data_IF_190399484752
#
_entry.id   IF_190399484752
#
_cell.length_a   1.000
_cell.length_b   1.000
_cell.length_c   1.000
_cell.angle_alpha   90.00
_cell.angle_beta   90.00
_cell.angle_gamma   90.00
#
_symmetry.space_group_name_H-M   'P 1'
#
loop_
_entity.id
_entity.type
_entity.pdbx_description
1 polymer ?
#
# COMPACT_ATOMS: atom_id res chain seq x y z
N UNK A 1 1.15 23.47 26.03
CA UNK A 1 1.51 22.45 26.53
C UNK A 1 0.06 21.55 26.96
N UNK A 2 -1.04 21.81 26.05
CA UNK A 2 -2.35 21.24 26.24
C UNK A 2 -3.20 20.91 24.69
N UNK A 3 -2.49 20.51 23.88
CA UNK A 3 -3.48 20.58 22.44
C UNK A 3 -2.88 19.04 21.49
N UNK A 4 -2.09 18.08 22.24
CA UNK A 4 -1.70 16.79 21.38
C UNK A 4 -2.89 15.84 21.71
N UNK A 5 -3.88 15.65 22.75
CA UNK A 5 -4.57 14.43 23.16
C UNK A 5 -6.24 14.18 22.00
N UNK A 6 -6.23 15.07 21.18
CA UNK A 6 -7.69 14.82 20.09
C UNK A 6 -7.29 13.75 18.92
N UNK A 7 -6.28 14.37 18.53
CA UNK A 7 -5.97 13.89 16.89
C UNK A 7 -5.34 12.06 17.36
N UNK A 8 -4.87 11.71 18.51
CA UNK A 8 -4.70 10.39 18.53
C UNK A 8 -6.10 9.45 18.98
N UNK A 9 -6.76 10.47 19.40
CA UNK A 9 -8.53 9.52 19.87
C UNK A 9 -9.03 9.21 18.68
N UNK A 10 -9.08 10.53 17.47
CA UNK A 10 -10.02 10.31 16.26
C UNK A 10 -9.10 9.43 15.59
N UNK A 11 -7.91 9.59 15.55
CA UNK A 11 -6.87 8.45 14.71
C UNK A 11 -6.99 6.89 15.13
N UNK A 12 -7.16 6.40 16.42
CA UNK A 12 -7.04 5.51 16.86
C UNK A 12 -9.13 5.09 16.51
N UNK A 13 -9.60 6.08 16.82
CA UNK A 13 -11.12 5.10 16.16
C UNK A 13 -11.20 5.25 14.97
N UNK A 14 -10.96 5.72 14.05
CA UNK A 14 -10.91 5.81 12.72
C UNK A 14 -10.70 4.62 12.17
N UNK A 15 -9.30 3.99 12.75
CA UNK A 15 -8.55 3.16 12.60
C UNK A 15 -9.66 1.36 12.93
N UNK A 16 -10.51 1.79 14.21
CA UNK A 16 -11.65 0.45 14.59
C UNK A 16 -12.51 0.65 13.51
N UNK A 17 -13.25 1.68 13.08
CA UNK A 17 -13.71 1.73 11.77
C UNK A 17 -14.15 1.11 10.90
N UNK A 18 -12.95 0.97 10.44
CA UNK A 18 -12.00 -0.10 9.35
C UNK A 18 -11.69 -1.35 9.49
N UNK A 19 -12.26 -1.95 10.58
CA UNK A 19 -11.80 -3.06 10.86
C UNK A 19 -12.89 -4.64 10.27
N UNK A 20 -13.95 -3.87 10.12
CA UNK A 20 -14.89 -4.42 9.17
C UNK A 20 -15.85 -5.61 10.07
N UNK A 21 -16.11 -6.72 9.56
CA UNK A 21 -17.10 -8.04 10.28
C UNK A 21 -15.95 -8.85 10.73
N UNK A 22 -14.66 -8.73 10.63
CA UNK A 22 -13.81 -9.53 12.08
C UNK A 22 -13.18 -8.77 12.45
N UNK A 23 -13.89 -7.82 13.41
CA UNK A 23 -13.15 -7.14 14.74
C UNK A 23 -11.71 -7.79 15.20
N UNK A 24 -12.07 -9.16 15.42
CA UNK A 24 -10.52 -9.68 16.39
C UNK A 24 -9.10 -9.87 15.14
N UNK A 25 -9.51 -9.81 13.61
CA UNK A 25 -8.32 -9.57 12.57
C UNK A 25 -7.87 -8.15 12.58
N UNK A 26 -8.99 -7.06 12.84
CA UNK A 26 -8.78 -5.69 12.39
C UNK A 26 -7.86 -5.26 13.61
N UNK A 27 -8.31 -5.80 15.10
CA UNK A 27 -7.68 -5.43 16.33
C UNK A 27 -5.87 -6.29 16.47
N UNK A 28 -6.12 -7.13 16.24
CA UNK A 28 -5.03 -7.96 16.09
C UNK A 28 -3.55 -7.25 15.04
N UNK A 29 -4.70 -6.56 13.68
CA UNK A 29 -3.37 -6.11 13.14
C UNK A 29 -3.02 -4.50 13.66
N UNK A 30 -4.12 -4.06 14.18
CA UNK A 30 -3.82 -3.08 14.61
C UNK A 30 -3.05 -2.82 15.85
N UNK A 31 -3.04 -4.32 16.85
CA UNK A 31 -1.54 -3.81 17.42
C UNK A 31 -0.08 -4.40 17.02
N UNK A 32 0.03 -5.25 16.28
CA UNK A 32 0.96 -5.23 15.21
C UNK A 32 1.29 -4.10 14.94
N UNK A 33 0.78 -3.30 13.76
CA UNK A 33 0.74 -1.78 13.22
C UNK A 33 1.27 -0.90 14.61
N UNK A 34 1.14 -0.87 15.58
CA UNK A 34 1.23 -0.14 16.60
C UNK A 34 2.82 -0.34 17.35
N UNK A 35 2.72 -2.05 17.23
CA UNK A 35 3.91 -2.59 18.22
C UNK A 35 5.34 -1.96 16.61
N UNK A 36 5.23 -1.82 15.67
CA UNK A 36 5.93 -1.91 14.69
C UNK A 36 6.45 0.00 14.78
N UNK A 37 5.19 0.95 14.61
CA UNK A 37 4.90 2.23 14.53
C UNK A 37 6.22 2.81 15.89
N UNK A 38 6.24 1.94 17.19
CA UNK A 38 6.55 2.19 18.35
C UNK A 38 8.04 1.86 18.39
N UNK A 39 8.85 1.45 17.34
CA UNK A 39 10.39 1.09 17.14
C UNK A 39 11.04 2.20 16.88
N UNK A 40 12.06 3.12 17.08
CA UNK A 40 12.92 4.22 16.68
C UNK A 40 13.44 4.61 17.90
N UNK A 41 13.95 6.02 17.47
CA UNK A 41 14.27 7.00 18.67
C UNK A 41 13.83 7.94 19.41
N UNK A 42 13.44 7.50 20.30
CA UNK A 42 12.90 9.23 21.11
C UNK A 42 13.55 10.37 20.95
N UNK A 43 12.74 11.30 20.10
CA UNK A 43 13.56 12.90 19.87
C UNK A 43 13.83 13.18 21.07
N UNK A 44 12.96 13.18 22.02
CA UNK A 44 13.18 14.15 23.38
C UNK A 44 14.64 12.88 24.79
N UNK A 45 14.40 11.81 24.26
CA UNK A 45 15.21 11.33 25.59
C UNK A 45 16.45 10.61 24.96
N UNK A 46 16.34 10.13 23.38
CA UNK A 46 17.24 9.55 23.26
C UNK A 46 17.80 8.45 22.99
N UNK A 47 17.01 7.82 24.18
CA UNK A 47 16.88 6.38 24.40
C UNK A 47 16.21 5.74 23.36
N UNK A 48 17.07 4.78 22.55
CA UNK A 48 16.32 4.20 21.22
C UNK A 48 15.56 2.60 22.26
N UNK A 49 14.36 2.75 21.68
CA UNK A 49 13.38 1.79 22.09
C UNK A 49 13.17 0.49 20.82
N UNK A 50 13.56 -0.52 21.33
CA UNK A 50 13.67 -1.45 20.54
C UNK A 50 14.99 -1.79 19.65
N UNK A 51 15.82 -1.04 19.61
CA UNK A 51 16.92 -1.14 18.97
C UNK A 51 18.10 -2.64 20.08
N UNK A 52 18.21 -3.18 19.61
CA UNK A 52 18.88 -4.74 19.56
C UNK A 52 20.22 -4.29 19.45
N UNK A 53 20.96 -3.09 19.83
CA UNK A 53 22.33 -2.79 19.27
C UNK A 53 22.89 -2.75 18.25
N UNK A 54 22.05 -2.75 17.06
CA UNK A 54 22.39 -2.93 15.41
C UNK A 54 22.04 -1.03 15.50
N UNK A 55 23.48 -0.61 14.56
CA UNK A 55 23.50 0.99 14.12
C UNK A 55 22.00 1.27 13.35
N UNK A 56 21.64 -0.08 12.36
CA UNK A 56 20.34 0.09 11.51
C UNK A 56 19.71 0.77 11.78
N UNK A 57 19.26 0.25 12.81
CA UNK A 57 17.85 0.04 14.03
C UNK A 57 17.77 1.86 14.66
N UNK A 58 18.97 1.89 15.31
CA UNK A 58 18.85 3.62 15.96
C UNK A 58 18.11 4.64 14.88
N UNK A 59 18.54 4.46 13.80
CA UNK A 59 17.15 5.73 12.94
C UNK A 59 15.82 5.45 12.91
N UNK A 60 15.78 4.28 13.06
CA UNK A 60 14.30 3.43 13.36
C UNK A 60 14.07 2.90 11.95
N UNK A 61 12.77 2.59 11.75
CA UNK A 61 12.41 1.81 10.51
C UNK A 61 12.52 2.91 9.27
N UNK A 62 13.07 3.50 8.04
CA UNK A 62 13.28 3.90 6.98
C UNK A 62 11.45 4.28 6.59
N UNK A 63 11.61 5.62 6.22
CA UNK A 63 10.07 5.87 5.09
C UNK A 63 9.84 4.99 4.09
N UNK A 64 10.79 4.64 3.39
CA UNK A 64 10.30 3.62 2.59
C UNK A 64 10.09 2.38 2.41
N UNK A 65 11.26 1.60 3.33
CA UNK A 65 10.19 0.26 3.61
C UNK A 65 8.59 0.41 4.28
N UNK A 66 8.84 1.25 4.84
CA UNK A 66 7.14 1.21 5.56
C UNK A 66 6.18 1.43 4.54
N UNK A 67 6.54 2.26 3.70
CA UNK A 67 5.64 2.42 2.89
C UNK A 67 5.89 1.30 1.57
N UNK A 68 6.77 0.67 1.36
CA UNK A 68 6.80 -0.52 0.45
C UNK A 68 5.87 -1.24 1.33
N UNK A 69 6.16 -1.49 2.28
CA UNK A 69 5.19 -2.88 3.10
C UNK A 69 3.71 -2.39 3.31
N UNK A 70 3.21 -1.22 3.81
CA UNK A 70 1.72 -0.65 3.63
C UNK A 70 1.46 -1.06 2.05
N UNK A 71 1.47 -0.99 1.12
CA UNK A 71 0.77 -0.97 0.04
C UNK A 71 1.23 -2.54 -0.47
N UNK A 72 2.62 -3.20 -0.61
CA UNK A 72 2.91 -4.61 -0.94
C UNK A 72 1.86 -5.75 0.28
N UNK A 73 1.70 -5.46 1.41
CA UNK A 73 1.20 -6.50 1.81
C UNK A 73 -0.42 -6.87 1.52
N UNK A 74 -0.82 -5.84 1.64
CA UNK A 74 -2.48 -6.28 1.13
C UNK A 74 -2.45 -7.16 -0.48
N UNK A 75 -1.71 -6.51 -1.16
CA UNK A 75 -1.38 -7.16 -2.56
C UNK A 75 -1.17 -8.73 -2.54
N UNK A 76 0.19 -9.17 -1.46
CA UNK A 76 0.15 -10.02 -1.23
C UNK A 76 -0.93 -10.81 -0.91
N UNK A 77 -1.57 -10.79 0.03
CA UNK A 77 -2.65 -11.47 0.84
C UNK A 77 -3.70 -11.88 0.31
N UNK A 78 -3.45 -11.10 -0.79
CA UNK A 78 -4.84 -10.92 -1.56
C UNK A 78 -4.41 -12.34 -2.82
N UNK A 79 -3.26 -12.20 -3.21
CA UNK A 79 -2.60 -13.41 -4.40
C UNK A 79 -2.44 -14.31 -3.27
N UNK A 80 -2.25 -14.72 -2.46
CA UNK A 80 -2.23 -15.39 -1.27
C UNK A 80 -3.57 -16.32 -1.76
N UNK A 81 -4.33 -15.38 -1.19
CA UNK A 81 -6.58 -15.67 -0.78
C UNK A 81 -6.61 -15.88 -2.54
N UNK A 82 -6.29 -15.81 -3.59
CA UNK A 82 -6.85 -16.24 -4.69
C UNK A 82 -6.06 -17.38 -5.24
N UNK A 83 -4.74 -17.92 -4.83
CA UNK A 83 -4.29 -18.91 -4.69
C UNK A 83 -4.78 -20.14 -4.60
N UNK A 84 -5.42 -19.77 -3.32
CA UNK A 84 -6.13 -21.24 -3.16
C UNK A 84 -7.17 -21.59 -4.08
N UNK A 85 -8.01 -20.97 -4.87
CA UNK A 85 -8.35 -21.49 -5.97
C UNK A 85 -7.55 -21.27 -7.55
N UNK A 86 -6.07 -21.20 -7.58
CA UNK A 86 -5.66 -20.82 -8.57
C UNK A 86 -4.99 -22.16 -8.87
N UNK A 87 -4.85 -23.50 -8.59
CA UNK A 87 -4.47 -24.61 -9.73
C UNK A 87 -5.20 -24.77 -10.78
N UNK A 88 -5.47 -23.75 -11.56
CA UNK A 88 -5.66 -23.93 -12.83
C UNK A 88 -5.34 -22.55 -13.58
N UNK A 89 -4.00 -22.31 -14.00
CA UNK A 89 -3.18 -21.91 -15.17
C UNK A 89 -4.03 -22.71 -16.43
N UNK A 90 -4.85 -21.98 -17.19
CA UNK A 90 -4.62 -22.17 -18.62
C UNK A 90 -3.03 -22.10 -19.02
N UNK A 91 -2.31 -22.77 -19.89
CA UNK A 91 -1.86 -22.98 -20.92
C UNK A 91 -1.97 -21.46 -22.17
N UNK A 92 -1.40 -20.30 -21.46
CA UNK A 92 -0.68 -18.70 -22.39
C UNK A 92 -0.19 -19.36 -23.00
N UNK A 93 -0.48 -19.87 -24.54
CA UNK A 93 -0.08 -19.77 -25.89
C UNK A 93 0.09 -18.82 -26.11
N UNK A 94 1.49 -18.13 -26.30
CA UNK A 94 2.20 -16.42 -26.49
C UNK A 94 1.67 -16.46 -27.94
N UNK A 95 1.30 -16.64 -28.86
CA UNK A 95 1.61 -16.82 -30.41
C UNK A 95 0.11 -15.59 -30.84
N UNK A 96 -1.11 -16.33 -30.13
CA UNK A 96 -2.33 -15.80 -30.51
C UNK A 96 -2.84 -14.37 -29.81
N UNK A 97 -2.40 -14.40 -28.80
CA UNK A 97 -2.98 -12.89 -27.72
C UNK A 97 -2.16 -11.16 -28.14
N UNK A 98 -0.99 -11.59 -28.68
CA UNK A 98 -0.34 -10.70 -29.71
C UNK A 98 -1.06 -10.07 -30.91
N UNK A 99 -1.63 -11.22 -31.83
CA UNK A 99 -2.61 -10.97 -32.87
C UNK A 99 -3.76 -9.92 -32.55
N UNK A 100 -4.31 -10.29 -31.36
CA UNK A 100 -5.67 -9.79 -30.76
C UNK A 100 -5.32 -8.24 -30.41
N UNK A 101 -4.07 -8.41 -29.59
CA UNK A 101 -3.69 -6.96 -29.00
C UNK A 101 -3.57 -6.01 -30.45
N UNK A 102 -2.79 -6.67 -30.92
CA UNK A 102 -2.02 -5.67 -32.73
C UNK A 102 -3.85 -5.37 -33.47
N UNK A 103 -4.41 -6.28 -33.48
CA UNK A 103 -6.05 -5.85 -34.06
C UNK A 103 -7.00 -4.74 -32.93
N UNK A 104 -6.49 -4.82 -31.99
CA UNK A 104 -7.45 -3.98 -30.99
C UNK A 104 -6.64 -2.40 -30.79
N UNK A 105 -5.20 -2.48 -30.93
CA UNK A 105 -4.54 -1.67 -31.21
C UNK A 105 -4.60 -0.60 -32.11
N UNK A 106 -5.22 -0.85 -33.23
CA UNK A 106 -5.59 -0.21 -34.79
C UNK A 106 -6.45 0.44 -34.37
N UNK A 107 -7.79 0.65 -33.64
CA UNK A 107 -9.00 0.88 -33.63
C UNK A 107 -9.26 2.12 -32.68
N UNK A 108 -8.18 2.18 -31.35
CA UNK A 108 -8.01 3.52 -30.30
C UNK A 108 -7.13 4.47 -30.89
N UNK A 109 -6.61 4.21 -32.06
CA UNK A 109 -5.63 5.30 -32.20
C UNK A 109 -6.07 6.69 -33.30
N UNK A 110 -7.09 5.95 -33.35
CA UNK A 110 -8.29 7.41 -34.04
C UNK A 110 -8.73 7.78 -32.99
N UNK A 111 -9.48 7.97 -31.44
CA UNK A 111 -9.55 8.71 -30.64
C UNK A 111 -8.45 9.54 -29.70
N UNK A 112 -7.42 8.79 -30.01
CA UNK A 112 -6.01 9.64 -29.09
C UNK A 112 -5.69 10.35 -29.86
N UNK A 113 -5.92 10.76 -31.56
CA UNK A 113 -5.69 11.58 -32.09
C UNK A 113 -6.37 13.26 -31.59
N UNK A 114 -7.39 12.51 -32.26
CA UNK A 114 -8.54 13.88 -31.77
C UNK A 114 -8.40 14.29 -30.50
N UNK A 115 -7.91 13.95 -29.33
CA UNK A 115 -8.47 14.95 -27.86
C UNK A 115 -7.06 15.71 -27.77
N UNK A 116 -5.92 15.25 -28.52
CA UNK A 116 -4.89 16.81 -28.20
C UNK A 116 -4.69 17.80 -28.89
N UNK A 117 -6.01 17.87 -29.72
CA UNK A 117 -6.00 19.41 -30.45
C UNK A 117 -7.28 20.30 -29.10
N UNK A 118 -7.38 19.72 -28.15
CA UNK A 118 -8.57 20.22 -27.02
C UNK A 118 -8.57 20.57 -25.75
N UNK A 119 -7.35 20.20 -25.23
CA UNK A 119 -6.35 20.55 -23.84
C UNK A 119 -5.06 20.70 -24.25
N UNK A 120 -4.62 21.91 -24.99
CA UNK A 120 -3.46 22.83 -24.72
C UNK A 120 -3.14 23.60 -23.45
N UNK A 121 -2.69 23.50 -22.67
CA UNK A 121 -2.37 24.06 -21.53
C UNK A 121 -1.63 25.57 -21.45
N UNK A 122 -1.92 26.08 -22.71
CA UNK A 122 -1.14 27.38 -23.05
C UNK A 122 -2.65 28.48 -22.87
N UNK A 123 -3.84 28.05 -22.28
CA UNK A 123 -4.76 28.73 -21.53
C UNK A 123 -5.64 28.31 -20.13
N UNK A 124 -4.37 28.41 -19.36
CA UNK A 124 -4.82 28.60 -17.89
C UNK A 124 -3.38 28.23 -17.08
#
# INVERSE_FOLDING_TARGET
MCAAEPLGCFGLSCAVLVAGDDMLKGMAALMIGLLIASVGMDYTTGYPRFTFGSWALHEGISFIPALIGMFALPEILRLLSQKDCARRLPDVAPGSAISKIAAAGRRHWWPARRASVMTCPVCW
#
